data_IF_600668798952
#
_entry.id   IF_600668798952
#
_cell.length_a   1.000
_cell.length_b   1.000
_cell.length_c   1.000
_cell.angle_alpha   90.00
_cell.angle_beta   90.00
_cell.angle_gamma   90.00
#
_symmetry.space_group_name_H-M   'P 1'
#
loop_
_entity.id
_entity.type
_entity.pdbx_description
1 polymer ?
#
# COMPACT_ATOMS: atom_id res chain seq x y z
N UNK A 1 26.56 -0.08 84.09
CA UNK A 1 27.64 -0.26 82.92
C UNK A 1 27.16 -1.86 81.94
N UNK A 2 26.29 -0.09 80.92
CA UNK A 2 24.81 -1.33 79.81
C UNK A 2 26.00 -0.92 78.61
N UNK A 3 26.06 -1.74 77.76
CA UNK A 3 26.84 -1.70 76.41
C UNK A 3 26.13 -1.51 75.53
N UNK A 4 25.66 -0.40 74.28
CA UNK A 4 24.77 -0.36 73.59
C UNK A 4 25.04 -0.85 72.37
N UNK A 5 25.04 -1.88 71.69
CA UNK A 5 25.64 -2.34 70.28
C UNK A 5 24.60 -1.79 69.74
N UNK A 6 25.02 -0.10 68.28
CA UNK A 6 24.28 0.24 67.38
C UNK A 6 24.22 -0.58 66.38
N UNK A 7 23.19 -1.29 65.88
CA UNK A 7 23.30 -2.34 64.82
C UNK A 7 22.70 -1.43 63.26
N UNK A 8 23.37 -1.20 62.80
CA UNK A 8 24.00 -0.39 61.39
C UNK A 8 22.91 -1.00 60.16
N UNK A 9 21.40 -0.64 60.29
CA UNK A 9 21.06 -1.59 58.82
C UNK A 9 21.57 -0.78 57.27
N UNK A 10 22.20 -1.59 56.84
CA UNK A 10 22.85 -1.06 55.69
C UNK A 10 21.69 -1.41 54.56
N UNK A 11 20.45 -0.07 53.99
CA UNK A 11 19.75 -0.60 52.59
C UNK A 11 20.41 -0.36 51.81
N UNK A 12 20.58 -1.32 51.20
CA UNK A 12 20.88 -1.52 49.61
C UNK A 12 20.16 -1.18 48.72
N UNK A 13 19.78 0.18 48.42
CA UNK A 13 18.61 0.67 47.80
C UNK A 13 19.22 0.04 45.76
N UNK A 14 18.83 -1.21 45.93
CA UNK A 14 18.56 -1.59 44.16
C UNK A 14 18.44 -0.56 43.09
N UNK A 15 19.17 -0.08 42.43
CA UNK A 15 18.60 0.64 41.53
C UNK A 15 18.02 -0.07 39.77
N UNK A 16 16.91 -0.48 40.26
CA UNK A 16 16.44 -1.16 39.01
C UNK A 16 16.50 0.13 37.75
N UNK A 17 17.31 0.59 37.21
CA UNK A 17 17.56 0.63 35.80
C UNK A 17 16.43 0.56 35.00
N UNK A 18 15.41 0.06 35.05
CA UNK A 18 14.52 -0.16 33.86
C UNK A 18 14.73 0.78 33.09
N UNK A 19 15.30 -0.38 31.69
CA UNK A 19 15.24 0.52 30.48
C UNK A 19 14.25 0.38 30.01
N UNK A 20 13.37 1.65 29.54
CA UNK A 20 12.34 2.06 28.84
C UNK A 20 12.47 1.51 27.60
N UNK A 21 12.10 0.24 27.71
CA UNK A 21 12.02 -0.43 25.76
C UNK A 21 11.07 0.62 25.09
N UNK A 22 11.75 1.43 24.25
CA UNK A 22 10.64 1.97 23.34
C UNK A 22 9.62 1.49 22.54
N UNK A 23 8.15 1.93 22.61
CA UNK A 23 7.55 1.11 21.76
C UNK A 23 7.65 0.98 20.61
N UNK A 24 7.32 -0.09 20.14
CA UNK A 24 7.06 -0.92 18.61
C UNK A 24 6.99 0.13 17.29
N UNK A 25 7.76 0.20 16.50
CA UNK A 25 7.11 1.39 15.41
C UNK A 25 6.39 0.46 14.56
N UNK A 26 5.01 0.73 14.23
CA UNK A 26 3.59 0.24 13.71
C UNK A 26 3.64 0.64 12.18
N UNK A 27 4.84 -0.40 11.09
CA UNK A 27 4.27 -0.36 9.81
C UNK A 27 3.01 -0.90 9.34
N UNK A 28 2.07 -0.41 8.18
CA UNK A 28 1.14 -0.92 7.87
C UNK A 28 1.45 -1.51 6.47
N UNK A 29 0.89 -2.61 5.77
CA UNK A 29 1.61 -2.83 4.80
C UNK A 29 -0.04 -3.70 4.01
N UNK A 30 -0.07 -2.72 2.71
CA UNK A 30 -1.16 -3.14 1.50
C UNK A 30 -1.25 -4.67 1.75
N UNK A 31 -2.20 -5.14 0.48
CA UNK A 31 -2.49 -6.62 0.71
C UNK A 31 -1.19 -7.18 -0.65
N UNK A 32 -0.89 -6.70 -1.31
CA UNK A 32 -0.19 -7.10 -2.67
C UNK A 32 0.96 -7.20 -2.48
N UNK A 33 1.50 -7.83 -3.61
CA UNK A 33 3.12 -9.07 -3.01
C UNK A 33 4.34 -7.87 -2.89
N UNK A 34 4.52 -6.90 -3.66
CA UNK A 34 4.83 -5.42 -3.83
C UNK A 34 5.29 -5.13 -2.04
N UNK A 35 4.12 -4.45 -1.62
CA UNK A 35 4.15 -4.24 -0.31
C UNK A 35 4.78 -4.91 0.42
N UNK A 36 4.30 -6.39 0.95
CA UNK A 36 4.79 -7.47 1.20
C UNK A 36 6.43 -7.53 1.40
N UNK A 37 6.69 -7.85 0.07
CA UNK A 37 8.56 -7.05 -0.06
C UNK A 37 9.21 -6.07 0.76
N UNK A 38 8.90 -4.71 0.88
CA UNK A 38 8.97 -3.45 0.60
C UNK A 38 8.89 -3.33 2.56
N UNK A 39 7.71 -4.19 2.84
CA UNK A 39 7.48 -4.42 4.37
C UNK A 39 8.74 -5.09 4.95
N UNK A 40 8.70 -5.94 4.41
CA UNK A 40 9.66 -7.32 5.26
C UNK A 40 11.05 -6.56 4.93
N UNK A 41 11.68 -5.71 3.79
CA UNK A 41 12.87 -5.29 3.77
C UNK A 41 13.32 -4.14 4.93
N UNK A 42 12.03 -3.53 4.90
CA UNK A 42 11.80 -2.20 6.02
C UNK A 42 11.91 -3.05 7.50
N UNK A 43 11.15 -3.78 7.51
CA UNK A 43 11.11 -4.64 9.16
C UNK A 43 12.81 -5.04 9.41
N UNK A 44 13.46 -5.82 8.50
CA UNK A 44 15.05 -6.36 8.59
C UNK A 44 15.72 -5.17 8.61
N UNK A 45 15.77 -3.73 7.85
CA UNK A 45 16.78 -2.95 7.81
C UNK A 45 16.52 -2.10 9.40
N UNK A 46 15.51 -1.21 9.55
CA UNK A 46 15.53 -0.99 11.02
C UNK A 46 15.54 -1.74 12.39
N UNK A 47 14.96 -3.40 12.36
CA UNK A 47 15.44 -4.36 13.55
C UNK A 47 17.10 -4.27 13.38
N UNK A 48 18.17 -4.16 12.46
CA UNK A 48 19.17 -4.27 11.86
C UNK A 48 20.22 -2.89 13.10
N UNK A 49 19.23 -1.87 12.42
CA UNK A 49 19.42 -0.32 13.58
C UNK A 49 19.48 -0.23 15.20
N UNK A 50 18.46 -1.46 15.17
CA UNK A 50 18.09 -1.86 17.00
C UNK A 50 16.93 -0.97 16.92
N UNK A 51 15.66 -1.06 15.96
CA UNK A 51 14.75 -0.64 16.34
C UNK A 51 13.66 -1.82 16.39
N UNK A 52 12.66 -1.71 17.53
CA UNK A 52 11.59 -3.07 17.29
C UNK A 52 10.47 -2.44 16.11
N UNK A 53 10.15 -3.40 15.42
CA UNK A 53 8.98 -2.88 14.33
C UNK A 53 8.00 -3.86 13.98
N UNK A 54 6.64 -3.67 14.42
CA UNK A 54 5.54 -4.42 14.18
C UNK A 54 5.04 -4.45 13.03
N UNK A 55 4.89 -4.94 11.36
CA UNK A 55 4.65 -5.12 10.65
C UNK A 55 2.57 -5.47 11.18
N UNK A 56 1.92 -4.84 10.08
CA UNK A 56 0.32 -4.90 9.80
C UNK A 56 0.15 -4.91 8.78
N UNK A 57 -0.43 -6.66 8.52
CA UNK A 57 -0.35 -6.78 6.87
C UNK A 57 -1.95 -6.70 6.66
N UNK A 58 -2.02 -6.43 5.63
CA UNK A 58 -3.83 -6.43 4.38
C UNK A 58 -4.25 -4.94 5.08
N UNK A 59 -3.68 -4.22 5.53
CA UNK A 59 -4.56 -2.56 5.40
C UNK A 59 -4.71 -2.15 4.10
N UNK A 60 -5.95 -1.87 3.87
CA UNK A 60 -6.42 -1.26 3.00
C UNK A 60 -6.13 0.25 3.01
N UNK A 61 -6.13 0.65 1.81
CA UNK A 61 -5.03 2.26 1.90
C UNK A 61 -6.21 3.68 2.36
N UNK A 62 -7.09 3.99 2.46
CA UNK A 62 -7.92 4.39 3.01
C UNK A 62 -7.68 4.31 4.61
N UNK A 63 -7.73 3.18 5.05
CA UNK A 63 -7.96 3.08 6.38
C UNK A 63 -6.72 3.25 6.80
N UNK A 64 -4.99 2.80 6.35
CA UNK A 64 -3.97 2.85 6.89
C UNK A 64 -3.45 4.60 6.76
N UNK A 65 -4.08 4.99 5.67
CA UNK A 65 -3.72 6.95 6.28
C UNK A 65 -4.74 7.40 7.46
N UNK A 66 -6.13 7.01 7.78
CA UNK A 66 -6.17 7.49 8.59
C UNK A 66 -5.61 7.18 9.77
N UNK A 67 -5.12 5.68 9.87
CA UNK A 67 -4.48 5.72 11.32
C UNK A 67 -3.39 5.84 11.41
N UNK A 68 -3.00 6.63 10.66
CA UNK A 68 -1.82 7.16 10.06
C UNK A 68 -2.03 8.48 10.74
N UNK A 69 -2.57 9.32 10.19
CA UNK A 69 -3.47 10.55 10.47
C UNK A 69 -3.64 10.77 12.35
N UNK A 70 -4.07 9.74 12.96
CA UNK A 70 -4.61 9.35 14.05
C UNK A 70 -3.53 8.51 15.09
N UNK A 71 -2.08 8.64 14.50
CA UNK A 71 -1.11 8.10 15.33
C UNK A 71 -1.08 6.57 15.45
N UNK A 72 -2.12 5.91 14.92
CA UNK A 72 -2.36 4.24 15.21
C UNK A 72 -1.21 3.36 14.39
N UNK A 73 -0.49 3.93 13.48
CA UNK A 73 0.73 3.46 12.64
C UNK A 73 1.08 4.57 12.56
N UNK A 74 3.10 3.89 12.56
CA UNK A 74 3.59 5.22 12.57
C UNK A 74 4.46 5.20 10.67
N UNK A 75 4.36 4.22 10.41
CA UNK A 75 4.82 4.27 8.80
C UNK A 75 4.42 3.45 8.05
N UNK A 76 4.22 3.80 6.44
CA UNK A 76 3.56 2.93 5.30
C UNK A 76 4.00 3.46 3.34
N UNK A 77 4.03 2.12 3.08
CA UNK A 77 4.92 2.72 2.28
C UNK A 77 3.28 3.08 1.17
N UNK A 78 3.67 4.68 0.33
CA UNK A 78 2.70 4.80 -0.25
C UNK A 78 2.94 5.12 -1.60
N UNK A 79 2.24 5.36 -2.62
CA UNK A 79 2.29 6.01 -3.76
C UNK A 79 1.72 7.68 -4.07
N UNK A 80 2.71 7.96 -4.57
CA UNK A 80 2.09 9.53 -5.19
C UNK A 80 1.54 9.65 -5.70
N UNK A 81 0.61 8.92 -6.89
CA UNK A 81 -0.69 8.51 -7.43
C UNK A 81 -1.36 8.35 -6.59
N UNK A 82 -1.41 7.55 -5.65
CA UNK A 82 -2.54 7.19 -4.95
C UNK A 82 -2.98 8.63 -4.07
N UNK A 83 -1.98 8.83 -3.57
CA UNK A 83 -2.00 10.53 -2.47
C UNK A 83 -2.95 11.71 -3.48
N UNK A 84 -2.32 11.88 -4.50
CA UNK A 84 -2.96 12.91 -5.45
C UNK A 84 -4.21 12.79 -5.60
N UNK A 85 -4.67 11.58 -6.14
CA UNK A 85 -6.13 11.33 -6.88
C UNK A 85 -6.86 10.87 -5.70
N UNK A 86 -6.79 9.85 -4.77
CA UNK A 86 -7.60 9.23 -4.16
C UNK A 86 -7.80 10.42 -2.31
N UNK A 87 -6.57 10.82 -2.18
CA UNK A 87 -6.48 11.77 -0.67
C UNK A 87 -7.11 13.04 -0.97
N UNK A 88 -5.99 13.59 -2.39
CA UNK A 88 -6.26 14.83 -2.45
C UNK A 88 -7.06 15.68 -3.86
N UNK A 89 -8.01 14.70 -4.21
CA UNK A 89 -8.97 14.83 -5.15
C UNK A 89 -8.47 15.28 -6.62
N UNK A 90 -7.03 15.24 -6.89
CA UNK A 90 -5.99 15.73 -7.25
C UNK A 90 -5.81 14.86 -8.86
N UNK A 91 -6.75 15.02 -10.03
CA UNK A 91 -6.68 14.42 -11.57
C UNK A 91 -5.54 15.11 -12.26
N UNK A 92 -4.56 16.10 -11.99
CA UNK A 92 -3.90 16.33 -13.00
C UNK A 92 -3.03 15.74 -13.17
N UNK A 93 -2.61 15.58 -14.23
CA UNK A 93 -1.31 14.60 -14.46
C UNK A 93 0.03 15.39 -14.54
N UNK A 94 1.22 15.08 -13.50
CA UNK A 94 2.69 16.27 -13.16
C UNK A 94 3.47 14.93 -13.69
N UNK A 95 4.37 15.79 -13.11
CA UNK A 95 5.89 14.50 -13.60
C UNK A 95 6.04 14.02 -12.40
N UNK A 96 6.67 13.22 -11.70
CA UNK A 96 7.20 12.35 -10.75
C UNK A 96 7.35 13.33 -9.80
N UNK A 97 8.40 14.45 -9.93
CA UNK A 97 9.02 15.18 -8.78
C UNK A 97 8.12 16.06 -8.85
N UNK A 98 6.92 16.68 -9.05
CA UNK A 98 6.02 17.48 -9.23
C UNK A 98 5.00 16.51 -8.29
N UNK A 99 4.85 15.67 -8.78
CA UNK A 99 3.70 14.88 -7.65
C UNK A 99 4.16 14.52 -6.58
N UNK A 100 5.62 14.74 -6.00
CA UNK A 100 6.19 14.02 -5.38
C UNK A 100 6.01 15.50 -3.80
N UNK A 101 6.43 16.68 -4.85
CA UNK A 101 6.13 17.78 -3.91
C UNK A 101 4.98 18.13 -3.61
N UNK A 102 4.00 17.94 -4.38
CA UNK A 102 2.43 18.44 -4.01
C UNK A 102 2.04 17.41 -3.23
N UNK A 103 2.22 16.10 -3.26
CA UNK A 103 2.09 15.40 -1.81
C UNK A 103 2.75 15.81 -0.74
N UNK A 104 3.91 15.60 -0.37
CA UNK A 104 4.79 16.48 0.68
C UNK A 104 4.21 16.90 1.43
N UNK A 105 3.22 18.10 0.29
CA UNK A 105 3.01 19.51 1.04
C UNK A 105 1.65 19.57 1.64
N UNK A 106 1.09 18.77 0.50
CA UNK A 106 -0.07 19.10 0.98
C UNK A 106 -0.66 18.05 2.21
N UNK A 107 0.16 16.59 2.19
CA UNK A 107 0.06 15.45 3.40
C UNK A 107 0.57 16.37 4.64
N UNK A 108 1.71 17.48 4.75
CA UNK A 108 2.30 18.17 5.75
C UNK A 108 1.27 18.50 6.55
N UNK A 109 -0.24 19.03 6.19
CA UNK A 109 -1.48 19.34 6.79
C UNK A 109 -2.35 18.95 7.58
N UNK A 110 -1.94 17.53 7.37
CA UNK A 110 -2.32 16.34 8.35
C UNK A 110 -1.57 15.51 9.27
N UNK A 111 0.06 16.56 9.01
CA UNK A 111 0.82 15.60 10.05
C UNK A 111 1.34 14.28 9.32
N UNK A 112 1.82 14.42 8.20
CA UNK A 112 2.24 13.16 7.35
C UNK A 112 3.29 13.86 6.87
N UNK A 113 4.17 13.00 7.37
CA UNK A 113 6.10 12.97 6.53
C UNK A 113 5.89 12.15 5.66
N UNK A 114 6.47 12.52 4.14
CA UNK A 114 6.84 12.06 3.05
C UNK A 114 8.67 12.17 3.18
N UNK A 115 8.91 10.64 3.27
CA UNK A 115 10.31 10.76 2.83
C UNK A 115 10.75 10.89 1.59
N UNK A 116 12.30 10.92 1.27
CA UNK A 116 12.68 10.82 -0.12
C UNK A 116 12.10 9.32 -0.79
N UNK A 117 11.89 9.38 -1.86
CA UNK A 117 10.85 8.58 -3.05
C UNK A 117 11.69 7.26 -3.42
N UNK A 118 11.29 6.34 -3.65
CA UNK A 118 12.06 5.03 -4.17
C UNK A 118 12.41 5.40 -5.74
N UNK A 119 13.32 4.67 -6.28
CA UNK A 119 13.36 4.99 -7.78
C UNK A 119 12.34 3.75 -8.24
N UNK A 120 11.36 3.63 -8.41
CA UNK A 120 10.59 2.56 -8.89
C UNK A 120 9.46 3.39 -9.32
N UNK A 121 8.77 2.54 -9.99
CA UNK A 121 7.64 3.02 -10.99
C UNK A 121 6.19 1.85 -10.77
N UNK A 122 5.00 2.34 -10.00
CA UNK A 122 4.31 1.03 -9.51
C UNK A 122 3.09 1.44 -10.71
N UNK A 123 2.82 1.52 -11.67
CA UNK A 123 1.51 2.29 -12.61
C UNK A 123 0.85 0.88 -13.31
N UNK A 124 -0.68 1.13 -13.13
CA UNK A 124 -1.34 0.18 -13.10
C UNK A 124 -0.74 -0.35 -14.96
N UNK A 125 -0.39 -1.59 -14.75
CA UNK A 125 -1.21 -2.21 -16.72
C UNK A 125 -1.74 -3.39 -16.61
N UNK A 126 -2.22 -3.78 -17.63
CA UNK A 126 -3.12 -4.89 -18.15
C UNK A 126 -2.11 -5.74 -18.70
N UNK A 127 -1.88 -7.16 -17.99
CA UNK A 127 -1.07 -8.03 -18.61
C UNK A 127 -1.83 -9.34 -19.11
N UNK A 128 -1.27 -9.87 -20.29
CA UNK A 128 -1.85 -10.82 -20.50
C UNK A 128 -0.84 -11.88 -21.41
N UNK A 129 -0.96 -13.31 -21.30
CA UNK A 129 0.14 -14.24 -21.81
C UNK A 129 0.02 -14.18 -23.02
N UNK A 130 1.83 -13.55 -23.64
CA UNK A 130 2.32 -13.36 -24.77
C UNK A 130 1.68 -14.42 -25.82
N UNK A 131 1.68 -15.51 -25.79
CA UNK A 131 1.73 -16.60 -26.74
C UNK A 131 -0.14 -16.29 -27.07
N UNK A 132 -0.98 -16.18 -26.03
CA UNK A 132 -2.24 -15.71 -26.24
C UNK A 132 -2.53 -14.45 -26.89
N UNK A 133 -1.84 -13.34 -26.56
CA UNK A 133 -2.01 -11.95 -27.20
C UNK A 133 -1.68 -12.28 -28.85
N UNK A 134 -0.60 -12.74 -29.40
CA UNK A 134 -0.23 -13.19 -30.75
C UNK A 134 -1.34 -13.75 -31.36
N UNK A 135 -1.49 -14.97 -30.74
CA UNK A 135 -3.04 -15.93 -31.81
C UNK A 135 -4.07 -15.34 -31.62
N UNK A 136 -4.54 -14.76 -30.88
CA UNK A 136 -5.48 -13.32 -30.81
C UNK A 136 -5.63 -12.48 -31.21
N UNK A 137 -4.63 -11.79 -32.05
CA UNK A 137 -3.83 -10.93 -32.74
C UNK A 137 -4.79 -9.16 -31.21
N UNK A 138 -4.13 -9.31 -30.32
CA UNK A 138 -4.70 -8.14 -29.45
C UNK A 138 -3.54 -7.52 -29.02
N UNK A 139 -2.94 -6.23 -29.53
CA UNK A 139 -2.07 -5.47 -29.38
C UNK A 139 -2.21 -4.34 -28.71
N UNK A 140 -3.76 -4.15 -28.18
CA UNK A 140 -4.17 -3.20 -27.45
C UNK A 140 -5.24 -2.99 -26.91
N UNK A 141 -5.71 -2.80 -25.68
CA UNK A 141 -7.01 -2.08 -25.26
C UNK A 141 -8.35 -2.54 -25.87
N UNK A 142 -8.03 -1.48 -27.00
CA UNK A 142 -9.22 -1.86 -27.90
C UNK A 142 -9.28 -2.92 -28.92
N UNK A 143 -8.29 -3.44 -28.98
CA UNK A 143 -7.80 -4.97 -29.86
C UNK A 143 -8.66 -6.33 -28.62
N UNK A 144 -8.75 -5.89 -27.40
CA UNK A 144 -8.75 -6.74 -26.01
C UNK A 144 -10.59 -6.91 -26.08
N UNK A 145 -10.90 -5.26 -26.08
CA UNK A 145 -12.27 -5.29 -26.08
C UNK A 145 -12.78 -5.43 -26.98
N UNK A 146 -12.46 -5.44 -28.37
CA UNK A 146 -13.35 -6.07 -29.68
C UNK A 146 -13.35 -7.57 -29.46
N UNK A 147 -12.36 -8.18 -28.97
CA UNK A 147 -12.12 -9.81 -29.17
C UNK A 147 -13.57 -9.96 -27.66
N UNK A 148 -13.70 -9.26 -26.65
CA UNK A 148 -14.96 -10.02 -25.40
C UNK A 148 -15.94 -9.69 -26.37
N UNK A 149 -16.31 -8.39 -27.19
CA UNK A 149 -17.50 -8.61 -27.84
C UNK A 149 -18.08 -9.27 -28.86
N UNK A 150 -16.47 -9.63 -29.42
CA UNK A 150 -16.93 -10.70 -30.81
C UNK A 150 -17.52 -12.26 -29.77
N UNK A 151 -16.33 -12.80 -28.64
CA UNK A 151 -16.85 -13.68 -28.04
C UNK A 151 -18.01 -14.20 -27.36
N UNK A 152 -18.55 -12.88 -27.35
CA UNK A 152 -19.89 -12.47 -26.16
C UNK A 152 -21.82 -13.02 -27.02
N UNK A 153 -20.83 -11.93 -29.16
CA UNK A 153 -21.82 -12.83 -29.60
C UNK A 153 -21.73 -13.97 -30.46
N UNK A 154 -21.19 -14.71 -30.74
CA UNK A 154 -20.46 -15.82 -30.73
C UNK A 154 -20.62 -17.38 -30.26
N UNK A 155 -19.85 -17.43 -28.58
CA UNK A 155 -20.19 -18.13 -28.01
C UNK A 155 -20.40 -17.44 -26.15
N UNK A 156 -21.37 -16.94 -26.00
CA UNK A 156 -22.23 -16.51 -24.82
C UNK A 156 -21.79 -17.16 -23.52
N UNK A 157 -21.79 -19.10 -23.87
CA UNK A 157 -20.88 -19.30 -22.42
C UNK A 157 -19.62 -19.18 -22.81
N UNK A 158 -18.49 -18.45 -23.14
CA UNK A 158 -16.94 -18.93 -23.05
C UNK A 158 -17.14 -17.17 -23.06
N UNK A 159 -16.46 -17.58 -21.02
CA UNK A 159 -16.36 -16.00 -20.64
C UNK A 159 -14.74 -15.71 -20.57
N UNK A 160 -14.56 -14.63 -20.71
CA UNK A 160 -13.13 -14.05 -20.53
C UNK A 160 -13.20 -13.95 -19.03
N UNK A 161 -11.54 -13.90 -18.16
CA UNK A 161 -11.81 -13.62 -16.95
C UNK A 161 -10.42 -12.92 -17.20
N UNK A 162 -11.22 -11.80 -16.13
CA UNK A 162 -10.26 -10.47 -15.97
C UNK A 162 -9.27 -10.32 -14.27
N UNK A 163 -8.49 -10.68 -13.99
CA UNK A 163 -7.88 -10.91 -12.86
C UNK A 163 -7.82 -9.27 -12.69
N UNK A 164 -8.43 -8.72 -10.93
CA UNK A 164 -8.77 -7.75 -10.55
C UNK A 164 -8.22 -7.40 -9.13
N UNK A 165 -7.43 -6.35 -9.04
CA UNK A 165 -6.85 -6.61 -7.61
C UNK A 165 -8.47 -5.34 -6.83
N UNK A 166 -8.62 -5.25 -5.13
CA UNK A 166 -9.62 -4.86 -5.03
C UNK A 166 -9.55 -2.91 -4.99
N UNK A 167 -8.27 -2.66 -5.03
CA UNK A 167 -7.75 -1.13 -4.82
C UNK A 167 -8.00 -0.39 -6.25
N UNK A 168 -7.65 -1.38 -7.11
CA UNK A 168 -7.96 -0.62 -8.75
C UNK A 168 -9.78 -1.02 -8.94
N UNK A 169 -10.11 -1.74 -8.82
CA UNK A 169 -11.58 -1.82 -8.93
C UNK A 169 -12.47 -0.94 -8.06
N UNK A 170 -11.89 -0.32 -6.65
CA UNK A 170 -12.82 0.70 -6.20
C UNK A 170 -12.32 2.04 -6.36
N UNK A 171 -10.88 2.38 -6.98
CA UNK A 171 -10.54 4.03 -7.15
C UNK A 171 -11.35 4.53 -8.24
N UNK A 172 -11.05 5.43 -8.09
CA UNK A 172 -12.06 7.01 -8.99
C UNK A 172 -10.96 6.72 -10.20
N UNK A 173 -9.78 6.52 -10.67
CA UNK A 173 -9.29 6.30 -11.61
C UNK A 173 -9.02 4.96 -12.20
N UNK A 174 -9.54 3.90 -11.25
CA UNK A 174 -9.21 2.52 -11.62
C UNK A 174 -10.37 1.64 -12.86
N UNK A 175 -11.34 0.60 -12.87
CA UNK A 175 -11.56 -0.26 -13.45
C UNK A 175 -13.12 0.89 -14.15
N UNK A 176 -13.77 1.68 -13.63
CA UNK A 176 -15.03 2.58 -13.94
C UNK A 176 -15.00 3.32 -14.99
N UNK A 177 -13.54 3.89 -14.82
CA UNK A 177 -13.58 5.01 -15.85
C UNK A 177 -12.71 4.46 -17.26
N UNK A 178 -12.07 3.35 -16.82
CA UNK A 178 -11.53 2.48 -18.02
C UNK A 178 -12.60 2.03 -18.68
N UNK A 179 -13.49 1.36 -17.67
CA UNK A 179 -14.51 0.59 -18.77
C UNK A 179 -15.29 1.42 -19.29
N UNK A 180 -15.88 3.09 -18.97
CA UNK A 180 -16.14 3.90 -19.92
C UNK A 180 -15.26 4.36 -20.93
N UNK A 181 -14.07 4.54 -20.83
CA UNK A 181 -13.11 5.54 -21.93
C UNK A 181 -13.22 4.06 -23.47
N UNK A 182 -13.10 2.97 -22.65
CA UNK A 182 -13.53 1.67 -23.78
C UNK A 182 -14.41 1.00 -24.41
N UNK A 183 -15.43 1.44 -23.65
CA UNK A 183 -17.66 1.36 -23.71
C UNK A 183 -16.90 -0.61 -23.20
N UNK A 184 -16.26 -0.81 -22.61
CA UNK A 184 -15.99 -2.59 -22.11
C UNK A 184 -17.31 -2.78 -21.07
N UNK A 185 -17.75 -3.74 -21.61
CA UNK A 185 -18.81 -4.33 -20.91
C UNK A 185 -18.67 -5.61 -20.34
N UNK A 186 -18.27 -5.55 -19.01
CA UNK A 186 -17.60 -6.80 -18.52
C UNK A 186 -18.88 -7.23 -17.26
N UNK A 187 -19.21 -8.26 -17.38
CA UNK A 187 -20.07 -9.09 -16.37
C UNK A 187 -19.80 -9.33 -14.68
N UNK A 188 -20.36 -9.26 -13.85
CA UNK A 188 -20.01 -9.86 -12.63
C UNK A 188 -18.79 -11.56 -12.47
N UNK A 189 -19.69 -12.13 -13.14
CA UNK A 189 -18.92 -13.60 -13.67
C UNK A 189 -17.42 -13.52 -14.10
N UNK A 190 -17.48 -12.25 -15.18
CA UNK A 190 -16.05 -12.05 -15.96
C UNK A 190 -14.89 -11.30 -15.41
N UNK A 191 -15.43 -10.79 -13.91
CA UNK A 191 -14.05 -10.81 -13.16
C UNK A 191 -13.89 -11.51 -11.89
N UNK A 192 -12.27 -11.56 -11.56
CA UNK A 192 -11.91 -12.38 -10.68
C UNK A 192 -11.08 -11.40 -9.81
N UNK A 193 -11.42 -11.41 -8.40
CA UNK A 193 -10.88 -10.82 -7.66
C UNK A 193 -9.15 -11.82 -7.71
N UNK A 194 -8.14 -10.84 -7.43
CA UNK A 194 -6.73 -11.73 -7.18
C UNK A 194 -6.11 -10.69 -5.66
#
# INVERSE_FOLDING_TARGET
>A
MRLFSGLTALCAAALFTGQAMAAPLILATKSFTEQHILSAMTVQYLQKKGFQVQPQTNIATVISRNAMINKQIDMTWEYTGTSLIIFNHINKRMSPQESYETVKRLDAKHGLVWLKPADMNNTYAFAMQRKRAEAEHINTMSDMVAKIEQIRKTNPDKNWLLGLDLEFAGRSDGMKPLQAAYKMNLDRPQIRQM
#
